data_IF_461452576576
#
_entry.id   IF_461452576576
#
_cell.length_a   1.000
_cell.length_b   1.000
_cell.length_c   1.000
_cell.angle_alpha   90.00
_cell.angle_beta   90.00
_cell.angle_gamma   90.00
#
_symmetry.space_group_name_H-M   'P 1'
#
loop_
_entity.id
_entity.type
_entity.pdbx_description
1 polymer ?
#
# COMPACT_ATOMS: atom_id res chain seq x y z
N UNK A 1 -12.26 3.11 29.09
CA UNK A 1 -12.72 4.50 28.53
C UNK A 1 -11.34 4.07 27.33
N UNK A 2 -11.22 2.67 26.65
CA UNK A 2 -10.28 1.83 25.49
C UNK A 2 -11.23 2.15 24.53
N UNK A 3 -12.11 2.45 24.33
CA UNK A 3 -13.15 1.85 23.44
C UNK A 3 -13.18 2.83 21.81
N UNK A 4 -13.23 4.05 22.61
CA UNK A 4 -13.23 5.38 21.15
C UNK A 4 -12.17 5.37 20.71
N UNK A 5 -11.04 5.29 20.97
CA UNK A 5 -10.01 5.40 20.27
C UNK A 5 -9.29 4.37 18.75
N UNK A 6 -9.91 3.32 19.41
CA UNK A 6 -10.11 1.93 18.07
C UNK A 6 -11.11 2.07 17.05
N UNK A 7 -12.17 2.60 17.40
CA UNK A 7 -13.44 3.09 16.55
C UNK A 7 -12.75 4.32 15.42
N UNK A 8 -11.93 5.23 16.22
CA UNK A 8 -11.69 6.88 15.71
C UNK A 8 -10.16 6.27 14.31
N UNK A 9 -9.67 5.13 14.90
CA UNK A 9 -8.36 4.84 13.95
C UNK A 9 -9.19 4.16 12.71
N UNK A 10 -10.02 3.00 13.21
CA UNK A 10 -10.72 2.21 12.46
C UNK A 10 -11.94 3.24 11.07
N UNK A 11 -12.28 3.94 11.27
CA UNK A 11 -12.83 5.10 10.54
C UNK A 11 -12.15 6.17 9.47
N UNK A 12 -10.99 6.17 10.29
CA UNK A 12 -9.80 7.25 9.42
C UNK A 12 -9.20 6.31 8.42
N UNK A 13 -9.19 4.95 8.92
CA UNK A 13 -8.14 4.26 7.92
C UNK A 13 -9.55 3.56 7.06
N UNK A 14 -10.40 3.71 6.95
CA UNK A 14 -11.94 3.08 6.23
C UNK A 14 -12.30 4.01 5.24
N UNK A 15 -11.96 5.16 5.91
CA UNK A 15 -12.25 6.14 4.94
C UNK A 15 -10.90 7.33 3.69
N UNK A 16 -10.11 6.39 4.47
CA UNK A 16 -9.15 6.70 3.25
C UNK A 16 -8.64 5.17 2.02
N UNK A 17 -9.39 4.46 2.46
CA UNK A 17 -9.43 2.93 1.62
C UNK A 17 -10.65 3.35 1.05
N UNK A 18 -11.70 3.92 1.11
CA UNK A 18 -12.58 4.44 -0.09
C UNK A 18 -12.67 5.47 -0.60
N UNK A 19 -11.59 6.04 -0.47
CA UNK A 19 -10.87 7.30 -1.58
C UNK A 19 -10.67 7.02 -2.13
N UNK A 20 -9.22 5.89 -2.26
CA UNK A 20 -8.47 5.18 -3.27
C UNK A 20 -9.02 4.54 -4.28
N UNK A 21 -10.26 3.87 -4.09
CA UNK A 21 -10.99 2.81 -5.13
C UNK A 21 -11.58 3.74 -6.40
N UNK A 22 -12.09 5.20 -5.73
CA UNK A 22 -12.80 6.04 -6.61
C UNK A 22 -11.64 6.65 -7.92
N UNK A 23 -10.62 6.80 -7.55
CA UNK A 23 -9.79 6.90 -8.79
C UNK A 23 -8.85 5.57 -9.74
N UNK A 24 -9.22 4.67 -9.54
CA UNK A 24 -8.96 3.38 -10.45
C UNK A 24 -10.11 2.84 -11.33
N UNK A 25 -10.71 3.79 -11.61
CA UNK A 25 -12.28 3.34 -12.31
C UNK A 25 -12.26 4.38 -13.51
N UNK A 26 -11.83 5.59 -13.71
CA UNK A 26 -12.19 6.52 -14.77
C UNK A 26 -12.08 5.98 -16.22
N UNK A 27 -11.93 4.58 -17.09
CA UNK A 27 -11.93 4.37 -17.93
C UNK A 27 -12.59 5.21 -18.82
N UNK A 28 -12.56 6.13 -19.80
CA UNK A 28 -13.42 6.62 -20.27
C UNK A 28 -13.64 6.24 -21.85
N UNK A 29 -14.92 5.35 -22.67
CA UNK A 29 -14.46 5.21 -24.23
C UNK A 29 -14.31 6.63 -25.02
N UNK A 30 -12.89 6.17 -25.60
CA UNK A 30 -12.63 7.02 -26.52
C UNK A 30 -13.72 7.27 -27.99
N UNK A 31 -14.90 8.56 -27.96
CA UNK A 31 -15.61 8.83 -29.06
C UNK A 31 -15.14 9.71 -29.96
N UNK A 32 -14.70 9.15 -30.99
CA UNK A 32 -13.97 10.22 -32.08
C UNK A 32 -15.35 10.69 -32.55
N UNK A 33 -15.60 12.19 -33.12
CA UNK A 33 -16.09 13.22 -33.70
C UNK A 33 -15.50 14.57 -33.96
N UNK A 34 -14.78 14.76 -34.58
CA UNK A 34 -14.34 16.34 -35.06
C UNK A 34 -15.69 17.31 -36.44
N UNK A 35 -15.65 18.26 -35.64
CA UNK A 35 -16.49 19.09 -36.59
C UNK A 35 -15.38 20.07 -36.99
N UNK A 36 -14.80 20.94 -37.73
CA UNK A 36 -14.03 22.33 -38.74
C UNK A 36 -15.49 22.82 -38.44
N UNK A 37 -15.12 23.93 -38.42
CA UNK A 37 -15.38 24.95 -39.22
C UNK A 37 -15.44 26.42 -38.40
N UNK A 38 -13.98 27.22 -38.61
CA UNK A 38 -14.10 28.30 -39.53
C UNK A 38 -14.77 29.65 -39.29
N UNK A 39 -14.03 30.49 -38.56
CA UNK A 39 -14.28 32.34 -38.93
C UNK A 39 -15.31 33.19 -38.00
N UNK A 40 -14.40 33.74 -37.86
CA UNK A 40 -15.00 34.64 -37.07
C UNK A 40 -13.95 36.24 -36.67
N UNK A 41 -13.51 36.44 -37.41
CA UNK A 41 -12.34 38.27 -37.14
C UNK A 41 -13.12 39.00 -36.49
N UNK A 42 -13.22 39.92 -35.50
CA UNK A 42 -13.14 41.47 -35.57
C UNK A 42 -12.28 42.00 -34.27
N UNK A 43 -11.37 42.75 -35.10
CA UNK A 43 -10.64 43.67 -34.44
C UNK A 43 -11.31 44.98 -33.48
N UNK A 44 -10.82 45.25 -32.43
CA UNK A 44 -10.99 46.48 -32.10
C UNK A 44 -9.69 46.87 -31.30
N UNK A 45 -9.30 47.74 -32.13
CA UNK A 45 -8.25 48.97 -31.10
C UNK A 45 -8.72 49.81 -30.38
N UNK A 46 -8.21 49.68 -28.76
CA UNK A 46 -8.18 51.22 -28.32
C UNK A 46 -7.11 51.33 -27.54
N UNK A 47 -6.64 52.60 -27.65
CA UNK A 47 -5.28 53.58 -27.82
C UNK A 47 -5.06 53.33 -26.53
N UNK A 48 -3.78 53.76 -26.21
CA UNK A 48 -3.04 54.12 -24.93
C UNK A 48 -3.55 55.05 -23.82
N UNK A 49 -3.49 54.76 -23.36
CA UNK A 49 -2.81 56.02 -22.08
C UNK A 49 -2.57 55.25 -20.51
N UNK A 50 -0.77 55.89 -20.26
CA UNK A 50 0.14 56.10 -19.00
C UNK A 50 -0.22 55.72 -18.31
N UNK A 51 0.71 55.08 -18.02
CA UNK A 51 2.17 55.37 -16.50
C UNK A 51 1.93 55.73 -15.65
N UNK A 52 1.32 54.19 -14.70
CA UNK A 52 2.14 54.45 -13.01
C UNK A 52 2.73 53.07 -12.12
N UNK A 53 3.91 54.15 -12.18
CA UNK A 53 4.77 53.47 -11.20
C UNK A 53 4.18 52.46 -9.89
N UNK A 54 3.76 51.63 -9.49
CA UNK A 54 3.65 51.66 -8.18
C UNK A 54 3.10 49.55 -8.05
N UNK A 55 3.94 49.07 -7.04
CA UNK A 55 4.13 48.38 -6.36
C UNK A 55 2.83 47.09 -6.71
N UNK A 56 3.91 46.06 -7.26
CA UNK A 56 3.43 44.58 -7.23
C UNK A 56 2.66 44.37 -5.82
N UNK A 57 1.33 44.30 -5.48
CA UNK A 57 0.78 43.47 -4.01
C UNK A 57 1.15 42.37 -3.94
N UNK A 58 1.44 42.15 -3.63
CA UNK A 58 1.46 40.47 -3.38
C UNK A 58 0.43 40.19 -2.49
N UNK A 59 -0.49 39.90 -2.70
CA UNK A 59 -2.43 38.91 -2.18
C UNK A 59 -1.51 37.54 -1.60
N UNK A 60 -0.99 37.66 -0.37
CA UNK A 60 -0.98 36.18 0.55
C UNK A 60 -2.51 35.78 0.57
N UNK A 61 -3.24 35.24 0.35
CA UNK A 61 -4.57 34.60 0.92
C UNK A 61 -4.19 33.49 2.01
N UNK A 62 -3.96 33.83 3.54
CA UNK A 62 -3.80 32.88 4.24
C UNK A 62 -2.76 33.47 5.24
N UNK A 63 -2.66 34.88 5.58
CA UNK A 63 -1.65 35.34 6.71
C UNK A 63 -3.10 34.91 8.01
N UNK A 64 -2.82 33.74 8.77
CA UNK A 64 -3.26 33.95 10.14
C UNK A 64 -1.92 34.44 10.85
N UNK A 65 -1.66 35.13 11.21
CA UNK A 65 -1.06 35.82 12.26
C UNK A 65 -0.86 34.77 13.18
N UNK A 66 0.86 34.13 13.40
CA UNK A 66 1.18 33.42 14.59
C UNK A 66 1.34 32.12 14.44
N UNK A 67 2.34 31.50 13.77
CA UNK A 67 2.90 30.03 13.77
C UNK A 67 2.91 29.96 11.38
N UNK A 68 4.53 29.59 11.74
CA UNK A 68 5.42 29.09 10.70
C UNK A 68 5.01 28.37 9.97
N UNK A 69 3.38 29.00 8.91
CA UNK A 69 3.09 27.80 8.10
C UNK A 69 3.70 28.45 6.50
N UNK A 70 3.86 27.51 5.89
CA UNK A 70 4.59 27.48 4.59
C UNK A 70 3.38 27.95 3.71
N UNK A 71 3.38 28.73 2.88
CA UNK A 71 2.04 29.02 2.08
C UNK A 71 2.12 28.02 0.92
N UNK A 72 0.91 27.55 0.68
CA UNK A 72 0.36 26.13 0.13
C UNK A 72 0.88 26.58 -1.66
N UNK A 73 0.27 28.12 -1.78
CA UNK A 73 0.50 28.56 -3.01
C UNK A 73 0.46 30.35 -2.89
N UNK A 74 1.58 30.99 -3.67
CA UNK A 74 2.08 32.23 -4.03
C UNK A 74 1.44 32.41 -5.54
N UNK A 75 0.19 33.20 -5.31
CA UNK A 75 -0.25 34.40 -6.61
C UNK A 75 0.17 35.24 -6.59
N UNK A 76 1.12 35.39 -7.96
CA UNK A 76 1.53 36.52 -8.38
C UNK A 76 1.29 36.86 -9.13
N UNK A 77 0.32 38.21 -9.13
CA UNK A 77 -0.25 39.00 -10.06
C UNK A 77 0.58 39.68 -10.78
N UNK A 78 0.85 39.31 -12.24
CA UNK A 78 1.72 40.15 -13.35
C UNK A 78 1.33 41.50 -13.30
N UNK A 79 2.17 42.36 -13.72
CA UNK A 79 1.50 43.79 -14.62
C UNK A 79 0.69 43.95 -15.56
N UNK A 80 0.82 42.85 -16.44
CA UNK A 80 -0.14 42.11 -17.65
C UNK A 80 -1.42 41.77 -17.22
N UNK A 81 -1.72 41.39 -16.02
CA UNK A 81 -2.97 40.87 -15.89
C UNK A 81 -2.79 39.35 -15.64
N UNK A 82 -1.82 38.78 -15.75
CA UNK A 82 -1.92 37.35 -16.00
C UNK A 82 -1.46 36.93 -14.62
N UNK A 83 -1.96 35.96 -14.33
CA UNK A 83 -1.90 35.00 -12.75
C UNK A 83 -0.67 34.07 -12.80
N UNK A 84 0.27 33.91 -12.64
CA UNK A 84 0.98 32.88 -12.15
C UNK A 84 0.96 32.38 -10.92
N UNK A 85 0.93 30.73 -11.15
CA UNK A 85 0.45 29.78 -9.72
C UNK A 85 2.04 29.37 -9.55
N UNK A 86 2.58 29.97 -8.65
CA UNK A 86 3.71 28.98 -8.20
C UNK A 86 3.52 27.77 -7.14
N UNK A 87 3.36 26.85 -7.46
CA UNK A 87 2.93 25.87 -6.23
C UNK A 87 4.38 25.72 -5.86
N UNK A 88 4.43 25.76 -4.26
CA UNK A 88 5.93 25.29 -3.80
C UNK A 88 6.26 24.05 -3.97
N UNK A 89 7.19 23.66 -4.07
CA UNK A 89 8.08 22.65 -4.42
C UNK A 89 7.56 21.69 -2.80
N UNK A 90 8.24 22.61 -2.07
CA UNK A 90 7.90 21.94 -0.44
C UNK A 90 7.04 21.38 -0.45
N UNK A 91 6.02 21.73 -0.64
CA UNK A 91 4.33 21.31 -0.55
C UNK A 91 4.06 20.06 -1.78
N UNK A 92 3.92 20.51 -2.66
CA UNK A 92 4.05 18.93 -3.64
C UNK A 92 5.34 17.59 -2.93
N UNK A 93 6.17 18.28 -2.71
CA UNK A 93 7.48 16.83 -1.92
C UNK A 93 6.70 16.57 -0.71
N UNK A 94 5.87 17.28 0.32
CA UNK A 94 4.88 17.18 1.27
C UNK A 94 3.92 15.88 1.12
N UNK A 95 3.30 16.24 0.09
CA UNK A 95 1.40 15.66 -0.73
C UNK A 95 1.94 14.04 -1.10
N UNK A 96 2.96 14.28 -1.92
CA UNK A 96 3.53 13.53 -2.43
C UNK A 96 4.12 12.30 -1.24
N UNK A 97 4.83 12.75 -0.54
CA UNK A 97 5.46 11.61 0.83
C UNK A 97 4.08 11.38 1.63
N UNK A 98 3.67 12.17 1.57
CA UNK A 98 2.17 11.72 2.80
C UNK A 98 1.26 10.61 1.58
N UNK A 99 1.50 10.98 0.81
CA UNK A 99 0.45 9.68 -0.35
C UNK A 99 1.24 8.25 -0.43
N UNK A 100 2.64 8.17 -0.03
CA UNK A 100 2.95 7.54 -0.09
C UNK A 100 3.33 6.27 1.25
N UNK A 101 3.40 7.24 2.38
CA UNK A 101 3.46 6.78 3.67
C UNK A 101 2.42 5.44 4.21
N UNK A 102 0.94 5.81 3.59
CA UNK A 102 0.27 4.64 3.54
C UNK A 102 0.48 2.90 3.27
N UNK A 103 1.44 3.53 2.08
CA UNK A 103 1.66 1.78 1.39
C UNK A 103 2.97 1.50 1.76
N UNK A 104 4.06 2.07 2.38
CA UNK A 104 5.13 1.76 2.92
C UNK A 104 4.77 1.16 4.07
N UNK A 105 3.82 1.87 4.92
CA UNK A 105 3.37 1.19 6.82
C UNK A 105 3.10 -0.20 6.08
N UNK A 106 1.74 -0.22 5.25
CA UNK A 106 1.31 -2.10 4.82
C UNK A 106 2.47 -2.54 4.43
N UNK A 107 3.09 -2.36 3.53
CA UNK A 107 4.40 -3.07 3.42
C UNK A 107 5.32 -3.16 4.57
N UNK A 108 5.81 -2.28 5.54
CA UNK A 108 6.29 -3.13 6.77
C UNK A 108 5.62 -3.86 7.55
N UNK A 109 4.75 -4.20 7.56
CA UNK A 109 3.19 -5.15 7.87
C UNK A 109 3.59 -7.14 7.53
N UNK A 110 2.75 -7.67 8.22
CA UNK A 110 2.61 -9.11 7.45
C UNK A 110 1.67 -9.57 6.26
N UNK A 111 0.96 -7.95 6.64
CA UNK A 111 -0.02 -8.07 4.84
C UNK A 111 0.66 -8.53 3.22
N UNK A 112 1.89 -8.49 3.42
CA UNK A 112 2.88 -8.64 1.96
C UNK A 112 2.38 -10.36 1.77
N UNK A 113 3.02 -11.30 2.82
CA UNK A 113 2.86 -12.58 2.95
C UNK A 113 1.62 -13.15 2.62
N UNK A 114 0.77 -12.32 3.10
CA UNK A 114 -0.52 -13.49 3.74
C UNK A 114 -1.69 -12.78 2.43
N UNK A 115 -1.00 -11.57 1.22
CA UNK A 115 -2.27 -11.20 0.08
C UNK A 115 -1.21 -12.38 -1.19
N UNK A 116 0.04 -12.52 -0.74
CA UNK A 116 0.72 -13.37 -1.82
C UNK A 116 0.48 -14.85 -1.55
N UNK A 117 0.06 -15.32 -0.55
CA UNK A 117 -0.30 -16.47 -0.01
C UNK A 117 -1.77 -16.70 -0.61
N UNK A 118 -2.33 -15.90 -0.54
CA UNK A 118 -4.16 -15.90 -0.62
C UNK A 118 -3.88 -15.79 -1.85
N UNK A 119 -3.24 -15.07 -2.87
CA UNK A 119 -3.34 -15.12 -4.13
C UNK A 119 -2.47 -16.67 -5.34
N UNK A 120 -1.65 -16.82 -4.56
CA UNK A 120 -1.27 -18.64 -5.04
C UNK A 120 -2.38 -19.24 -4.47
N UNK A 121 -2.69 -19.44 -3.55
CA UNK A 121 -4.35 -20.63 -3.31
C UNK A 121 -5.28 -20.27 -4.01
N UNK A 122 -5.72 -18.78 -4.64
CA UNK A 122 -6.92 -18.90 -5.68
C UNK A 122 -6.21 -19.62 -7.02
N UNK A 123 -4.96 -19.60 -7.36
CA UNK A 123 -4.37 -20.19 -8.36
C UNK A 123 -4.22 -21.12 -8.22
N UNK A 124 -3.89 -21.61 -7.32
CA UNK A 124 -3.72 -23.23 -6.76
C UNK A 124 -5.40 -24.32 -7.16
N UNK A 125 -6.26 -23.61 -6.68
CA UNK A 125 -7.48 -23.86 -6.74
C UNK A 125 -8.16 -23.97 -8.46
N UNK A 126 -7.60 -23.36 -9.27
CA UNK A 126 -8.15 -23.37 -10.64
C UNK A 126 -9.10 -22.08 -10.62
N UNK A 127 -8.96 -21.60 -9.90
CA UNK A 127 -10.44 -20.17 -9.69
C UNK A 127 -9.89 -19.15 -10.13
N UNK A 128 -10.33 -18.36 -11.71
CA UNK A 128 -9.44 -17.20 -12.43
C UNK A 128 -9.98 -16.10 -11.17
N UNK A 129 -11.07 -15.65 -11.11
CA UNK A 129 -11.72 -15.01 -10.62
C UNK A 129 -12.40 -14.82 -9.46
N UNK A 130 -12.67 -15.83 -8.61
CA UNK A 130 -13.10 -15.87 -7.25
C UNK A 130 -12.11 -16.48 -6.06
N UNK A 131 -11.94 -16.17 -4.38
CA UNK A 131 -12.63 -14.96 -4.65
C UNK A 131 -11.92 -13.92 -5.36
N UNK A 132 -12.75 -12.47 -5.19
CA UNK A 132 -12.37 -11.64 -6.23
C UNK A 132 -10.90 -10.81 -4.94
N UNK A 133 -10.16 -9.90 -6.21
CA UNK A 133 -9.03 -9.66 -5.67
C UNK A 133 -9.41 -8.67 -4.26
N UNK A 134 -10.34 -8.24 -4.12
CA UNK A 134 -11.29 -6.96 -3.03
C UNK A 134 -11.38 -8.15 -1.72
N UNK A 135 -12.14 -9.02 -2.08
CA UNK A 135 -12.05 -10.12 -0.74
C UNK A 135 -10.61 -10.69 -0.37
N UNK A 136 -9.79 -11.11 -1.24
CA UNK A 136 -8.15 -10.84 -0.88
C UNK A 136 -7.83 -9.99 -0.17
N UNK A 137 -7.83 -9.08 -0.26
CA UNK A 137 -7.49 -7.82 0.27
C UNK A 137 -7.91 -7.24 1.53
N UNK A 138 -9.16 -7.63 1.29
CA UNK A 138 -9.98 -7.54 2.99
C UNK A 138 -9.85 -8.39 4.32
N UNK A 139 -9.60 -9.90 3.43
CA UNK A 139 -8.97 -10.52 4.62
C UNK A 139 -7.38 -10.65 4.82
N UNK A 140 -6.90 -10.61 3.67
CA UNK A 140 -5.47 -9.80 4.71
C UNK A 140 -4.97 -9.00 5.52
N UNK A 141 -6.51 -7.71 5.17
CA UNK A 141 -6.16 -6.30 6.00
C UNK A 141 -6.58 -6.89 7.23
N UNK A 142 -7.95 -7.79 7.70
CA UNK A 142 -7.81 -8.04 8.74
C UNK A 142 -7.19 -8.74 9.69
N UNK A 143 -6.04 -10.08 8.92
CA UNK A 143 -5.82 -10.94 9.43
C UNK A 143 -4.35 -10.31 9.85
N UNK A 144 -4.05 -8.98 9.18
CA UNK A 144 -3.04 -8.40 9.59
C UNK A 144 -3.39 -7.62 10.76
N UNK A 145 -4.13 -6.77 10.47
CA UNK A 145 -4.37 -6.37 12.13
C UNK A 145 -4.47 -7.23 13.59
N UNK A 146 -5.33 -8.16 13.00
CA UNK A 146 -5.01 -9.30 14.17
C UNK A 146 -3.75 -9.72 14.50
N UNK A 147 -2.52 -9.97 13.47
CA UNK A 147 -1.21 -10.32 13.64
C UNK A 147 -0.67 -9.21 14.44
N UNK A 148 -0.50 -8.14 13.49
CA UNK A 148 0.31 -6.70 14.28
C UNK A 148 -0.57 -6.06 15.16
N UNK A 149 -1.60 -6.18 16.01
CA UNK A 149 -2.21 -6.18 17.26
C UNK A 149 -1.01 -5.78 18.58
N UNK A 150 -0.79 -6.84 19.23
CA UNK A 150 0.61 -6.19 19.76
C UNK A 150 1.59 -5.50 19.54
N UNK A 151 2.42 -5.16 18.49
CA UNK A 151 3.32 -4.41 17.69
C UNK A 151 2.54 -2.60 17.55
N UNK A 152 1.28 -2.62 17.42
CA UNK A 152 0.37 -1.34 17.34
C UNK A 152 0.37 -1.07 18.94
N UNK A 153 -0.29 -2.00 19.54
CA UNK A 153 -0.22 -1.80 21.08
C UNK A 153 0.77 -0.92 22.09
N UNK A 154 1.94 -1.85 21.51
CA UNK A 154 3.62 -1.40 21.99
C UNK A 154 3.85 0.12 21.59
N UNK A 155 3.25 0.50 19.76
CA UNK A 155 3.43 1.88 19.62
C UNK A 155 2.50 2.58 20.19
N UNK A 156 1.23 2.32 20.05
CA UNK A 156 0.18 3.14 21.13
C UNK A 156 0.91 3.54 22.81
N UNK A 157 0.97 2.63 23.25
CA UNK A 157 1.93 2.75 24.83
C UNK A 157 2.83 3.72 24.72
N UNK A 158 3.79 3.70 23.88
CA UNK A 158 5.57 4.05 23.88
C UNK A 158 5.77 5.29 23.16
N UNK A 159 5.09 5.57 22.50
CA UNK A 159 4.55 6.66 21.51
C UNK A 159 3.77 7.98 21.52
N UNK A 160 2.61 7.02 21.40
CA UNK A 160 1.01 7.83 20.90
C UNK A 160 1.04 8.63 22.15
N UNK A 161 0.80 7.28 23.21
CA UNK A 161 -0.11 8.22 24.22
C UNK A 161 1.20 9.02 24.99
N UNK A 162 2.18 9.26 25.26
CA UNK A 162 3.35 10.03 25.86
C UNK A 162 3.28 11.30 24.89
N UNK A 163 3.28 11.04 23.88
CA UNK A 163 2.78 12.46 22.75
C UNK A 163 1.65 12.99 22.83
N UNK A 164 0.39 12.37 23.20
CA UNK A 164 -1.03 12.97 23.86
C UNK A 164 -0.75 13.88 24.57
N UNK A 165 -0.27 13.14 25.82
CA UNK A 165 0.38 13.54 27.15
C UNK A 165 1.14 14.71 27.29
N UNK A 166 1.76 15.45 26.05
CA UNK A 166 2.78 16.33 26.02
C UNK A 166 3.81 16.19 26.50
N UNK A 167 4.26 14.61 27.01
CA UNK A 167 5.32 14.30 27.60
C UNK A 167 6.56 14.11 26.60
N UNK A 168 6.43 13.86 25.54
CA UNK A 168 7.87 14.14 24.28
C UNK A 168 7.20 14.82 23.46
N UNK A 169 7.95 15.01 22.45
CA UNK A 169 8.09 15.80 20.97
C UNK A 169 7.67 14.92 20.02
N UNK A 170 7.31 15.19 18.69
CA UNK A 170 7.17 14.96 17.64
C UNK A 170 8.14 13.85 17.08
N UNK A 171 9.29 14.56 17.21
CA UNK A 171 10.14 13.70 16.81
C UNK A 171 10.48 12.31 17.76
N UNK A 172 10.73 12.80 18.84
CA UNK A 172 10.38 11.49 19.92
C UNK A 172 9.83 10.37 19.80
N UNK A 173 8.60 10.78 19.38
CA UNK A 173 7.41 9.61 19.30
C UNK A 173 7.35 9.48 17.77
N UNK A 174 7.93 9.74 16.86
CA UNK A 174 8.33 9.25 15.61
C UNK A 174 9.32 7.96 15.96
N UNK A 175 10.46 8.42 16.62
CA UNK A 175 11.89 7.45 16.45
C UNK A 175 10.98 6.46 17.61
N UNK A 176 10.80 6.53 18.78
CA UNK A 176 9.85 5.41 19.43
C UNK A 176 9.01 4.66 18.66
N UNK A 177 8.00 4.74 17.87
CA UNK A 177 7.60 4.25 16.97
C UNK A 177 7.62 3.12 16.24
N UNK A 178 8.95 4.12 15.44
CA UNK A 178 10.01 2.89 14.58
C UNK A 178 10.46 1.72 15.74
N UNK A 179 10.81 1.48 16.68
CA UNK A 179 11.68 0.54 17.42
C UNK A 179 10.60 -0.83 17.27
N UNK A 180 9.04 -0.71 17.56
CA UNK A 180 8.09 -2.05 17.48
C UNK A 180 7.96 -2.66 16.68
N UNK A 181 8.13 -1.88 15.55
CA UNK A 181 7.97 -2.01 13.92
C UNK A 181 9.36 -2.61 13.35
N UNK A 182 10.85 -1.88 13.92
CA UNK A 182 11.50 -2.81 13.82
C UNK A 182 11.97 -3.62 14.20
N UNK A 183 11.64 -4.46 15.79
CA UNK A 183 11.76 -5.34 16.11
C UNK A 183 11.23 -6.50 15.25
N UNK A 184 10.00 -6.03 15.11
CA UNK A 184 8.93 -6.99 14.32
C UNK A 184 9.57 -7.37 12.78
N UNK A 185 10.16 -6.66 12.09
CA UNK A 185 10.83 -6.71 10.80
C UNK A 185 12.11 -7.58 11.05
N UNK A 186 12.89 -7.39 11.84
CA UNK A 186 14.02 -7.51 12.33
C UNK A 186 14.09 -9.38 12.63
N UNK A 187 12.87 -9.64 13.34
CA UNK A 187 12.09 -10.81 13.84
C UNK A 187 11.87 -12.04 12.73
N UNK A 188 11.43 -11.53 11.75
CA UNK A 188 10.31 -12.29 10.39
C UNK A 188 11.91 -11.82 9.22
N UNK A 189 12.32 -11.60 9.34
CA UNK A 189 13.81 -11.36 8.14
C UNK A 189 14.82 -12.56 8.89
N UNK A 190 15.11 -12.83 7.49
CA UNK A 190 15.99 -14.10 7.30
C UNK A 190 17.25 -13.45 7.69
N UNK A 191 18.32 -14.48 8.04
CA UNK A 191 19.64 -13.48 8.48
C UNK A 191 20.86 -13.63 7.03
N UNK A 192 20.52 -14.29 6.01
CA UNK A 192 21.08 -14.50 5.02
C UNK A 192 20.18 -12.90 3.32
N UNK A 193 19.07 -13.06 4.32
CA UNK A 193 18.17 -12.04 3.57
C UNK A 193 19.11 -10.75 3.94
N UNK A 194 19.20 -10.17 4.96
CA UNK A 194 19.43 -9.41 5.93
C UNK A 194 21.22 -8.88 5.71
N UNK A 195 22.10 -9.76 5.80
CA UNK A 195 22.99 -9.93 5.25
C UNK A 195 23.71 -9.57 3.90
N UNK A 196 22.96 -10.12 2.72
CA UNK A 196 22.85 -9.50 1.17
C UNK A 196 22.30 -8.52 1.38
N UNK A 197 21.97 -7.51 2.15
CA UNK A 197 21.54 -6.00 1.65
C UNK A 197 22.19 -5.27 2.52
N UNK A 198 22.64 -6.02 3.87
CA UNK A 198 23.88 -5.51 4.90
C UNK A 198 25.08 -5.03 3.66
N UNK A 199 25.74 -5.74 3.04
CA UNK A 199 26.54 -5.99 1.93
C UNK A 199 26.20 -4.85 0.55
N UNK A 200 25.39 -5.14 0.27
CA UNK A 200 24.87 -4.38 -0.15
C UNK A 200 25.00 -2.90 -0.34
N UNK A 201 24.48 -2.30 0.80
CA UNK A 201 24.95 -0.76 1.50
C UNK A 201 26.08 -0.48 1.81
N UNK A 202 27.09 -1.36 2.44
CA UNK A 202 28.01 -1.27 2.55
C UNK A 202 28.32 -0.40 3.76
N UNK A 203 27.22 -0.85 4.53
CA UNK A 203 27.03 -0.39 6.02
C UNK A 203 28.22 -1.76 6.87
N UNK A 204 28.84 -1.15 7.77
CA UNK A 204 29.31 -1.71 8.49
C UNK A 204 28.88 -2.16 9.97
N UNK A 205 28.03 -2.94 10.26
CA UNK A 205 27.31 -3.52 10.94
C UNK A 205 27.44 -4.56 12.03
N UNK A 206 27.97 -4.25 13.23
CA UNK A 206 28.14 -5.08 14.31
C UNK A 206 26.86 -6.31 15.08
N UNK A 207 25.86 -5.53 15.07
CA UNK A 207 24.55 -6.23 15.22
C UNK A 207 23.15 -6.16 14.10
N UNK A 208 22.16 -6.87 14.39
CA UNK A 208 20.89 -6.82 13.04
C UNK A 208 20.50 -5.69 14.01
N UNK A 209 20.71 -5.29 15.38
CA UNK A 209 19.42 -3.95 15.90
C UNK A 209 20.26 -2.75 15.32
N UNK A 210 21.26 -2.62 14.56
CA UNK A 210 22.31 -1.23 14.54
C UNK A 210 22.08 -1.00 13.04
N UNK A 211 21.14 -2.28 12.32
CA UNK A 211 20.95 -1.94 11.13
C UNK A 211 19.34 -0.65 10.51
N UNK A 212 20.15 -0.13 10.02
CA UNK A 212 19.06 1.10 9.31
C UNK A 212 17.55 0.95 8.96
N UNK A 213 16.66 1.18 9.16
CA UNK A 213 15.07 1.35 8.50
C UNK A 213 15.56 0.97 6.83
N UNK A 214 16.18 1.83 6.32
CA UNK A 214 16.56 1.82 4.85
C UNK A 214 16.57 0.76 4.15
N UNK A 215 18.07 -0.21 4.91
CA UNK A 215 18.28 -1.37 4.20
C UNK A 215 17.37 -2.78 4.90
N UNK A 216 16.72 -2.70 6.09
CA UNK A 216 16.00 -3.21 6.53
C UNK A 216 14.59 -3.58 5.82
N UNK A 217 13.94 -2.37 5.25
CA UNK A 217 12.42 -2.80 4.78
C UNK A 217 12.60 -3.69 3.26
N UNK A 218 13.83 -3.49 2.86
CA UNK A 218 13.68 -4.25 1.63
C UNK A 218 14.40 -5.31 1.88
N UNK A 219 15.20 -5.93 2.83
CA UNK A 219 15.36 -7.06 3.24
C UNK A 219 14.41 -7.95 3.50
N UNK A 220 13.40 -6.98 4.53
CA UNK A 220 12.42 -7.75 5.35
C UNK A 220 11.54 -7.64 4.00
N UNK A 221 10.75 -7.24 3.06
CA UNK A 221 10.16 -7.20 1.79
C UNK A 221 10.48 -8.79 1.18
N UNK A 222 12.15 -8.82 0.84
CA UNK A 222 12.56 -9.99 -0.02
C UNK A 222 11.93 -11.24 1.04
N UNK A 223 12.73 -11.17 2.31
CA UNK A 223 12.34 -12.36 3.18
C UNK A 223 10.67 -12.39 3.38
N UNK A 224 10.05 -11.47 3.49
CA UNK A 224 8.17 -12.07 3.58
C UNK A 224 7.71 -13.10 1.84
N UNK A 225 8.43 -12.44 0.39
CA UNK A 225 8.44 -12.89 -0.43
C UNK A 225 8.25 -14.17 -0.87
N UNK A 226 10.07 -14.59 -0.06
CA UNK A 226 10.61 -15.98 -0.05
C UNK A 226 9.96 -17.08 0.65
N UNK A 227 8.90 -16.57 2.24
CA UNK A 227 8.55 -16.74 2.58
C UNK A 227 6.83 -17.42 2.09
N UNK A 228 6.40 -16.21 2.00
CA UNK A 228 5.45 -16.52 1.40
C UNK A 228 5.28 -17.50 0.09
N UNK A 229 6.48 -17.31 -0.85
CA UNK A 229 6.34 -18.24 -1.98
C UNK A 229 6.85 -20.07 -1.47
N UNK A 230 7.13 -19.98 -0.54
CA UNK A 230 7.63 -21.31 0.18
C UNK A 230 6.16 -21.91 0.74
N UNK A 231 5.56 -21.10 1.49
CA UNK A 231 3.62 -21.36 2.05
C UNK A 231 2.82 -21.93 0.96
N UNK A 232 2.77 -20.47 -0.11
CA UNK A 232 2.28 -21.17 -0.93
C UNK A 232 2.05 -22.31 -2.06
N UNK A 233 3.83 -22.68 -2.23
CA UNK A 233 4.25 -23.81 -3.02
C UNK A 233 4.08 -24.94 -2.43
N UNK A 234 3.60 -25.14 -1.04
CA UNK A 234 3.48 -26.12 0.33
C UNK A 234 2.17 -26.19 -0.30
N UNK A 235 0.89 -25.51 -0.21
CA UNK A 235 -0.21 -25.24 -0.42
C UNK A 235 -0.71 -25.46 -2.20
N UNK A 236 0.09 -25.28 -3.28
CA UNK A 236 -0.08 -25.52 -4.44
C UNK A 236 0.12 -27.09 -4.84
N UNK A 237 1.13 -27.96 -3.71
CA UNK A 237 1.82 -29.16 -4.13
C UNK A 237 0.44 -30.49 -4.14
N UNK A 238 -0.96 -30.36 -3.14
CA UNK A 238 -2.02 -31.52 -3.07
C UNK A 238 -2.39 -31.08 -4.31
N UNK A 239 -3.12 -29.80 -4.83
CA UNK A 239 -4.04 -29.49 -5.79
C UNK A 239 -3.18 -29.72 -7.23
N UNK A 240 -2.00 -29.79 -7.35
CA UNK A 240 -0.71 -30.17 -8.44
C UNK A 240 -1.33 -31.50 -8.52
N UNK A 241 -1.22 -31.96 -7.34
CA UNK A 241 -1.44 -33.75 -7.65
C UNK A 241 -2.50 -34.17 -8.31
N UNK A 242 -3.92 -34.11 -7.89
CA UNK A 242 -4.89 -33.69 -8.41
C UNK A 242 -5.19 -33.65 -9.71
N UNK A 243 -4.88 -32.48 -10.55
CA UNK A 243 -4.59 -32.14 -11.82
C UNK A 243 -3.67 -33.15 -12.43
N UNK A 244 -2.93 -33.71 -12.21
CA UNK A 244 -2.03 -34.69 -12.67
C UNK A 244 -2.86 -35.75 -12.63
N UNK A 245 -3.46 -36.57 -11.70
CA UNK A 245 -4.07 -37.52 -11.56
C UNK A 245 -5.14 -37.41 -12.63
N UNK A 246 -5.75 -36.17 -12.50
CA UNK A 246 -6.90 -36.29 -13.71
C UNK A 246 -6.95 -36.46 -14.68
N UNK A 247 -5.69 -35.36 -15.36
CA UNK A 247 -5.11 -35.26 -17.11
C UNK A 247 -4.51 -36.68 -17.12
N UNK A 248 -3.79 -37.31 -16.48
CA UNK A 248 -3.30 -39.10 -16.80
C UNK A 248 -4.74 -39.77 -17.20
N UNK A 249 -5.51 -39.37 -16.34
CA UNK A 249 -6.97 -40.27 -16.54
C UNK A 249 -7.55 -40.03 -18.07
N UNK A 250 -7.64 -38.56 -17.97
CA UNK A 250 -8.31 -38.10 -19.53
C UNK A 250 -7.39 -38.67 -20.78
N UNK A 251 -6.34 -38.77 -20.60
CA UNK A 251 -5.19 -38.80 -21.66
C UNK A 251 -5.11 -40.51 -21.80
N UNK A 252 -5.64 -41.30 -20.92
CA UNK A 252 -6.02 -42.49 -20.86
C UNK A 252 -6.87 -42.94 -21.94
N UNK A 253 -8.17 -42.36 -21.03
CA UNK A 253 -9.32 -42.28 -22.50
C UNK A 253 -9.61 -41.60 -23.67
N UNK A 254 -8.12 -41.26 -23.97
CA UNK A 254 -8.23 -40.84 -25.41
C UNK A 254 -8.23 -38.98 -25.44
N UNK A 255 -9.23 -38.77 -24.13
CA UNK A 255 -10.10 -37.25 -24.13
C UNK A 255 -8.45 -36.06 -24.16
N UNK A 256 -8.00 -35.92 -25.49
CA UNK A 256 -7.24 -34.70 -25.49
C UNK A 256 -7.70 -33.52 -25.43
N UNK A 257 -8.53 -33.06 -26.18
CA UNK A 257 -9.35 -32.28 -26.35
C UNK A 257 -10.15 -31.46 -25.14
N UNK A 258 -9.99 -32.22 -24.05
CA UNK A 258 -10.72 -31.74 -22.73
C UNK A 258 -9.66 -31.22 -21.82
N UNK A 259 -9.86 -29.82 -21.38
CA UNK A 259 -8.99 -28.95 -20.45
C UNK A 259 -9.22 -30.32 -19.14
N UNK A 260 -7.84 -30.43 -18.63
CA UNK A 260 -7.60 -30.99 -17.31
C UNK A 260 -8.13 -30.41 -16.30
N UNK A 261 -7.74 -28.95 -16.51
CA UNK A 261 -8.18 -28.24 -15.41
C UNK A 261 -9.56 -27.92 -14.96
N UNK A 262 -10.26 -28.10 -15.47
CA UNK A 262 -11.98 -27.97 -15.97
C UNK A 262 -12.38 -29.08 -15.10
N UNK A 263 -11.81 -29.86 -15.40
CA UNK A 263 -12.27 -31.46 -15.54
C UNK A 263 -11.95 -32.08 -13.61
N UNK A 264 -11.08 -31.39 -13.34
CA UNK A 264 -9.81 -31.68 -11.37
C UNK A 264 -10.66 -30.51 -10.55
N UNK A 265 -10.96 -29.50 -11.75
CA UNK A 265 -11.49 -27.75 -10.40
C UNK A 265 -12.61 -28.52 -9.24
N UNK A 266 -14.06 -29.62 -9.64
CA UNK A 266 -14.62 -29.69 -8.86
C UNK A 266 -14.15 -30.76 -7.42
N UNK A 267 -12.88 -32.02 -7.78
CA UNK A 267 -12.47 -32.25 -7.00
C UNK A 267 -11.56 -31.31 -5.50
N UNK A 268 -10.71 -30.59 -6.54
CA UNK A 268 -10.21 -29.61 -5.50
C UNK A 268 -10.98 -28.67 -4.92
N UNK A 269 -12.10 -28.58 -5.14
CA UNK A 269 -12.94 -27.51 -4.25
C UNK A 269 -13.74 -29.22 -2.62
N UNK A 270 -14.32 -29.59 -3.50
CA UNK A 270 -14.34 -30.94 -2.68
C UNK A 270 -13.16 -30.88 -1.68
N UNK A 271 -12.07 -31.41 -1.97
CA UNK A 271 -10.95 -31.48 -0.75
C UNK A 271 -10.77 -30.35 -0.02
N UNK A 272 -10.49 -29.32 -0.73
CA UNK A 272 -10.24 -28.22 0.34
C UNK A 272 -11.42 -28.00 1.43
N UNK A 273 -12.69 -28.19 0.85
CA UNK A 273 -13.98 -27.80 2.08
C UNK A 273 -13.87 -28.87 3.23
N UNK A 274 -13.17 -30.98 2.54
CA UNK A 274 -13.04 -31.71 3.29
C UNK A 274 -12.24 -31.20 4.21
N UNK A 275 -10.72 -30.88 4.21
CA UNK A 275 -10.54 -30.81 4.81
C UNK A 275 -10.37 -29.34 5.92
N UNK A 276 -11.32 -28.67 6.05
CA UNK A 276 -11.53 -27.17 6.39
C UNK A 276 -10.62 -26.56 5.73
N UNK A 277 -10.44 -26.50 4.20
CA UNK A 277 -9.17 -25.60 4.08
C UNK A 277 -8.97 -24.16 4.63
N UNK A 278 -9.86 -23.43 4.47
CA UNK A 278 -9.86 -22.57 4.96
C UNK A 278 -9.37 -22.14 6.43
N UNK A 279 -10.09 -22.88 7.21
CA UNK A 279 -9.36 -22.40 9.24
C UNK A 279 -8.03 -23.03 8.83
N UNK A 280 -7.07 -23.92 8.66
CA UNK A 280 -5.96 -24.09 8.05
C UNK A 280 -5.25 -23.42 7.22
N UNK A 281 -5.63 -22.58 6.98
CA UNK A 281 -4.51 -21.77 5.80
C UNK A 281 -4.58 -20.32 6.81
N UNK A 282 -6.18 -20.59 7.34
CA UNK A 282 -6.02 -18.72 7.98
C UNK A 282 -4.60 -19.27 9.68
N UNK A 283 -5.40 -20.28 10.04
CA UNK A 283 -4.46 -20.63 11.19
C UNK A 283 -2.90 -20.91 10.95
N UNK A 284 -2.72 -21.20 9.95
CA UNK A 284 -1.18 -21.57 9.27
C UNK A 284 -0.50 -20.28 9.23
N UNK A 285 -1.03 -19.74 8.35
CA UNK A 285 -0.69 -17.95 8.13
C UNK A 285 -0.93 -16.98 9.57
N UNK A 286 -1.48 -17.44 10.36
CA UNK A 286 -1.12 -16.56 11.54
C UNK A 286 -0.21 -17.05 12.32
N UNK A 287 -0.10 -18.54 12.50
CA UNK A 287 1.19 -19.18 13.40
C UNK A 287 2.52 -18.94 12.90
N UNK A 288 2.43 -18.51 11.12
CA UNK A 288 3.49 -18.12 10.45
C UNK A 288 4.80 -17.21 10.75
N UNK A 289 3.58 -15.96 11.85
CA UNK A 289 4.46 -14.98 12.53
C UNK A 289 4.70 -15.59 13.84
N UNK A 290 5.77 -16.13 14.49
CA UNK A 290 6.55 -16.26 15.76
C UNK A 290 6.24 -14.96 16.07
N UNK A 291 5.70 -14.02 16.84
CA UNK A 291 5.44 -12.86 18.00
C UNK A 291 5.82 -13.34 18.98
#
# INVERSE_FOLDING_TARGET
MTSWLTTGFLTWLLSGLLGFTSLAFAEEPLNTAIPSTAAGASSVTVTALEKERGNAKTIALGSSSGGGGIPAFTMTTNPDGSEDYSINLQILALMTMLGFLPAMVILMTSFTRIVVVMSILRQAMGLQQTPSNQVIIGIALFLTFFIMAPVFNQINEQAVQPYLNEQITARQAFDLAQEPLKAFMLKQTRVNDLETFVEMSGAQVTAPEQVSMAVLIPAFITSELKTAFQIGFMLFLPFLIIDLVVASVLMAMGMMMLSPMIVSLPFKLMLFVLVDGWNLILSTLAGSFAL
#
